data_IF_263168353267
#
_entry.id   IF_263168353267
#
_cell.length_a   1.000
_cell.length_b   1.000
_cell.length_c   1.000
_cell.angle_alpha   90.00
_cell.angle_beta   90.00
_cell.angle_gamma   90.00
#
_symmetry.space_group_name_H-M   'P 1'
#
loop_
_entity.id
_entity.type
_entity.pdbx_description
1 polymer ?
#
# COMPACT_ATOMS: atom_id res chain seq x y z
N UNK A 1 -6.58 -1.83 22.12
CA UNK A 1 -6.52 -0.69 21.18
C UNK A 1 -5.30 -0.86 20.43
N UNK A 2 -5.43 -1.32 19.09
CA UNK A 2 -4.55 -1.33 18.21
C UNK A 2 -3.70 0.02 17.75
N UNK A 3 -3.33 0.71 18.80
CA UNK A 3 -2.76 1.56 18.13
C UNK A 3 -1.06 1.43 17.95
N UNK A 4 -1.01 1.61 16.78
CA UNK A 4 0.07 0.94 15.47
C UNK A 4 0.31 0.20 14.96
N UNK A 5 -0.65 -0.90 14.50
CA UNK A 5 -0.04 -1.72 13.13
C UNK A 5 0.22 -0.90 12.53
N UNK A 6 0.98 -1.70 11.54
CA UNK A 6 1.75 -1.30 10.01
C UNK A 6 1.14 -2.17 9.31
N UNK A 7 0.31 -1.99 7.63
CA UNK A 7 0.37 -3.17 7.24
C UNK A 7 0.98 -1.93 5.70
N UNK A 8 1.39 -3.11 4.82
CA UNK A 8 2.30 -2.87 3.52
C UNK A 8 2.63 -3.83 2.49
N UNK A 9 1.38 -3.45 0.97
CA UNK A 9 1.12 -4.78 0.38
C UNK A 9 1.84 -4.41 -1.08
N UNK A 10 2.05 -6.03 -1.40
CA UNK A 10 3.37 -6.09 -2.75
C UNK A 10 1.93 -6.19 -3.41
N UNK A 11 1.85 -5.32 -4.71
CA UNK A 11 0.98 -5.39 -5.46
C UNK A 11 1.37 -5.45 -7.25
N UNK A 12 1.33 -6.62 -7.75
CA UNK A 12 1.67 -6.60 -9.05
C UNK A 12 0.08 -5.77 -9.78
N UNK A 13 0.38 -5.31 -10.95
CA UNK A 13 -0.67 -4.88 -11.93
C UNK A 13 -0.38 -5.02 -13.23
N UNK A 14 -0.97 -6.02 -13.87
CA UNK A 14 -1.02 -5.94 -15.24
C UNK A 14 -2.18 -4.81 -16.36
N UNK A 15 -1.24 -3.76 -16.48
CA UNK A 15 -1.83 -2.98 -17.31
C UNK A 15 -2.06 -3.17 -18.79
N UNK A 16 -1.65 -4.01 -19.58
CA UNK A 16 -1.71 -4.59 -21.35
C UNK A 16 -2.92 -4.34 -21.49
N UNK A 17 -4.04 -4.22 -20.85
CA UNK A 17 -5.37 -4.25 -21.37
C UNK A 17 -5.82 -3.15 -21.10
N UNK A 18 -5.98 -1.64 -21.93
CA UNK A 18 -6.17 -0.31 -21.56
C UNK A 18 -7.66 -0.55 -21.04
N UNK A 19 -8.11 0.49 -20.00
CA UNK A 19 -8.81 0.37 -18.84
C UNK A 19 -9.68 -0.57 -18.22
N UNK A 20 -8.47 -2.18 -18.21
CA UNK A 20 -9.04 -2.87 -17.39
C UNK A 20 -8.03 -3.68 -17.02
N UNK A 21 -6.78 -2.76 -15.90
CA UNK A 21 -5.97 -3.73 -15.45
C UNK A 21 -6.02 -4.69 -14.49
N UNK A 22 -5.50 -6.10 -14.67
CA UNK A 22 -5.58 -7.01 -13.67
C UNK A 22 -4.46 -6.76 -12.37
N UNK A 23 -5.35 -6.79 -11.41
CA UNK A 23 -4.47 -6.83 -9.98
C UNK A 23 -4.05 -8.00 -9.29
N UNK A 24 -2.98 -7.88 -8.44
CA UNK A 24 -2.59 -9.26 -8.11
C UNK A 24 -2.04 -8.83 -6.81
N UNK A 25 -2.35 -8.95 -5.57
CA UNK A 25 -2.11 -8.92 -4.13
C UNK A 25 -1.39 -10.20 -4.31
N UNK A 26 0.10 -9.62 -4.07
CA UNK A 26 0.96 -10.80 -3.95
C UNK A 26 1.29 -11.24 -2.61
N UNK A 27 1.91 -9.95 -1.69
CA UNK A 27 2.45 -10.69 -0.32
C UNK A 27 1.43 -9.25 0.88
N UNK A 28 1.76 -9.84 2.04
CA UNK A 28 1.39 -8.72 2.98
C UNK A 28 3.04 -8.54 3.82
N UNK A 29 2.86 -7.44 4.27
CA UNK A 29 4.05 -7.40 5.68
C UNK A 29 2.91 -6.41 6.69
N UNK A 30 3.11 -6.86 7.91
CA UNK A 30 1.83 -7.09 8.80
C UNK A 30 2.96 -6.80 10.46
N UNK A 31 2.50 -5.78 10.80
CA UNK A 31 3.04 -5.71 12.34
C UNK A 31 2.25 -4.90 13.55
N UNK A 32 2.73 -4.92 14.60
CA UNK A 32 2.30 -3.68 15.08
C UNK A 32 3.30 -3.13 15.85
N UNK A 33 3.07 -2.03 17.08
CA UNK A 33 4.30 -0.86 16.93
C UNK A 33 5.29 -1.50 17.21
N UNK A 34 6.30 -0.94 16.23
CA UNK A 34 8.09 -1.20 16.23
C UNK A 34 8.43 0.20 15.74
N UNK A 35 9.91 -0.17 15.77
CA UNK A 35 10.93 1.16 15.15
C UNK A 35 10.61 1.07 13.66
N UNK A 36 10.90 2.24 13.49
CA UNK A 36 11.06 2.07 11.67
C UNK A 36 11.60 1.36 11.31
N UNK A 37 13.28 1.13 11.18
CA UNK A 37 13.37 0.28 11.31
C UNK A 37 13.14 -1.23 10.86
N UNK A 38 12.81 -1.38 11.73
CA UNK A 38 12.04 -2.64 11.81
C UNK A 38 11.06 -3.11 10.25
N UNK A 39 9.91 -2.02 10.75
CA UNK A 39 9.10 -1.97 9.68
C UNK A 39 9.81 -1.86 8.20
N UNK A 40 10.57 -1.16 8.14
CA UNK A 40 11.83 -0.82 6.51
C UNK A 40 12.27 -2.63 6.02
N UNK A 41 12.70 -3.12 7.41
CA UNK A 41 13.61 -4.84 7.08
C UNK A 41 12.25 -5.13 6.82
N UNK A 42 11.42 -5.67 6.92
CA UNK A 42 9.98 -6.61 7.30
C UNK A 42 9.62 -6.00 5.75
N UNK A 43 9.80 -5.13 5.11
CA UNK A 43 8.80 -4.59 3.77
C UNK A 43 10.14 -5.14 3.07
N UNK A 44 10.82 -4.70 3.05
CA UNK A 44 12.37 -5.46 2.12
C UNK A 44 12.03 -6.31 2.44
N UNK A 45 12.42 -7.47 3.34
CA UNK A 45 11.93 -8.61 3.20
C UNK A 45 10.99 -9.48 2.68
N UNK A 46 9.29 -9.02 2.41
CA UNK A 46 8.44 -9.03 2.23
C UNK A 46 8.43 -9.13 0.27
N UNK A 47 9.46 -8.04 -0.07
CA UNK A 47 9.53 -8.10 -1.26
C UNK A 47 10.82 -9.11 -2.05
N UNK A 48 11.71 -8.93 -1.06
CA UNK A 48 12.71 -10.37 -1.61
C UNK A 48 12.11 -11.53 -1.88
N UNK A 49 10.99 -12.19 -1.00
CA UNK A 49 10.42 -13.25 -1.08
C UNK A 49 10.39 -13.97 -2.07
N UNK A 50 9.87 -12.54 -2.79
CA UNK A 50 9.64 -12.68 -4.32
C UNK A 50 10.56 -12.27 -5.51
N UNK A 51 11.56 -12.77 -5.20
CA UNK A 51 13.01 -12.74 -6.01
C UNK A 51 13.36 -11.58 -6.17
N UNK A 52 12.73 -9.94 -5.55
CA UNK A 52 12.88 -8.70 -6.33
C UNK A 52 13.27 -7.80 -4.85
N UNK A 53 14.07 -6.87 -5.38
CA UNK A 53 14.52 -6.30 -4.73
C UNK A 53 13.67 -4.49 -4.52
N UNK A 54 14.20 -3.47 -3.69
CA UNK A 54 13.27 -2.27 -3.65
C UNK A 54 13.47 -1.22 -4.63
N UNK A 55 14.52 -1.65 -6.19
CA UNK A 55 14.82 -1.48 -7.09
C UNK A 55 13.72 -1.79 -8.54
N UNK A 56 13.00 -3.00 -7.92
CA UNK A 56 12.25 -3.54 -9.02
C UNK A 56 10.61 -2.89 -8.84
N UNK A 57 10.47 -1.62 -7.33
CA UNK A 57 9.14 -1.68 -7.15
C UNK A 57 9.30 0.23 -7.67
N UNK A 58 8.65 0.24 -8.53
CA UNK A 58 8.06 1.14 -9.56
C UNK A 58 7.22 2.51 -9.02
N UNK A 59 6.64 2.16 -7.72
CA UNK A 59 5.60 3.16 -6.61
C UNK A 59 5.41 2.33 -5.84
N UNK A 60 5.95 3.76 -4.96
CA UNK A 60 5.56 3.39 -3.22
C UNK A 60 4.35 4.64 -2.87
N UNK A 61 3.41 3.66 -2.12
CA UNK A 61 2.55 4.89 -1.81
C UNK A 61 2.47 4.55 0.04
N UNK A 62 1.86 5.76 0.48
CA UNK A 62 1.66 5.43 1.80
C UNK A 62 0.66 6.14 2.49
N UNK A 63 -0.27 6.23 3.70
CA UNK A 63 -1.32 7.19 4.08
C UNK A 63 -0.54 8.45 4.53
N UNK A 64 -1.34 9.38 4.53
CA UNK A 64 -0.74 10.61 4.90
C UNK A 64 -0.87 11.40 6.50
N UNK A 65 -1.90 9.88 6.81
CA UNK A 65 -3.19 10.89 8.20
C UNK A 65 -2.08 11.20 9.08
N UNK A 66 -1.29 11.34 9.12
CA UNK A 66 -0.07 12.24 10.46
C UNK A 66 1.38 12.66 9.78
N UNK A 67 1.57 12.99 8.35
CA UNK A 67 2.34 13.87 8.06
C UNK A 67 3.10 15.40 8.45
N UNK A 68 2.41 15.86 9.54
CA UNK A 68 2.53 17.22 9.64
C UNK A 68 2.13 17.25 11.39
N UNK A 69 1.39 17.13 12.21
CA UNK A 69 1.42 17.44 13.33
C UNK A 69 2.29 16.69 14.38
N UNK A 70 3.54 17.12 14.81
CA UNK A 70 4.32 16.81 16.05
C UNK A 70 3.00 16.37 17.07
N UNK A 71 2.78 15.66 17.72
CA UNK A 71 2.03 15.32 18.61
C UNK A 71 1.21 13.95 18.76
N UNK A 72 0.87 13.38 17.62
CA UNK A 72 0.39 12.18 17.60
C UNK A 72 1.24 11.04 17.91
N UNK A 73 0.62 10.49 19.29
CA UNK A 73 1.64 9.70 19.79
C UNK A 73 1.38 8.05 18.77
N UNK A 74 2.99 7.69 18.64
CA UNK A 74 3.07 6.30 17.73
C UNK A 74 2.90 6.19 16.68
N UNK A 75 2.56 7.04 15.84
CA UNK A 75 2.11 6.67 14.16
C UNK A 75 3.40 6.97 13.28
N UNK A 76 3.93 5.93 12.46
CA UNK A 76 4.96 6.76 11.91
C UNK A 76 4.51 7.22 10.69
N UNK A 77 5.28 8.20 10.35
CA UNK A 77 5.06 8.78 9.22
C UNK A 77 6.08 8.55 7.80
N UNK A 78 5.02 8.95 6.75
CA UNK A 78 5.77 8.74 5.13
C UNK A 78 7.49 8.99 5.17
N UNK A 79 7.96 10.05 5.83
CA UNK A 79 9.26 10.53 5.88
C UNK A 79 10.18 9.81 7.05
N UNK A 80 9.36 9.51 8.41
CA UNK A 80 10.09 8.36 9.34
C UNK A 80 10.54 7.07 8.48
N UNK A 81 9.71 6.56 7.66
CA UNK A 81 9.79 4.98 7.13
C UNK A 81 10.81 5.54 6.18
N UNK A 82 11.13 6.82 5.34
CA UNK A 82 11.44 6.86 4.38
C UNK A 82 13.34 7.09 4.79
N UNK A 83 13.04 7.86 5.94
CA UNK A 83 14.33 7.42 6.89
C UNK A 83 15.20 6.10 7.28
N UNK A 84 14.14 5.55 7.75
CA UNK A 84 14.38 4.03 8.07
C UNK A 84 14.87 3.42 6.80
N UNK A 85 14.39 3.59 5.83
CA UNK A 85 14.87 2.81 4.25
C UNK A 85 16.40 3.19 3.94
N UNK A 86 17.07 4.53 4.11
CA UNK A 86 17.99 4.99 4.33
C UNK A 86 19.12 4.35 5.45
N UNK A 87 18.75 3.89 6.22
CA UNK A 87 19.62 3.66 7.31
C UNK A 87 19.39 2.57 6.99
N UNK A 88 18.43 1.08 6.76
CA UNK A 88 18.48 -0.03 6.58
C UNK A 88 19.28 -0.53 4.97
N UNK A 89 19.15 0.37 3.99
CA UNK A 89 19.88 0.38 2.48
C UNK A 89 21.35 0.50 2.78
N UNK A 90 21.61 1.57 3.95
CA UNK A 90 22.70 2.50 3.69
C UNK A 90 23.22 3.30 2.58
N UNK A 91 22.05 3.98 2.10
CA UNK A 91 21.45 3.97 0.73
C UNK A 91 20.69 5.98 1.01
N UNK A 92 21.18 7.14 0.76
CA UNK A 92 20.98 8.22 0.85
C UNK A 92 19.57 8.38 -0.01
N UNK A 93 18.69 8.94 1.38
CA UNK A 93 17.43 8.79 0.38
C UNK A 93 17.06 10.29 -0.55
N UNK A 94 17.83 11.24 -0.62
CA UNK A 94 18.05 12.23 -2.08
C UNK A 94 18.50 11.63 -3.05
N UNK A 95 19.16 10.33 -3.09
CA UNK A 95 19.01 9.44 -4.25
C UNK A 95 18.09 8.23 -4.31
N UNK A 96 17.59 8.22 -3.91
CA UNK A 96 16.54 7.10 -3.97
C UNK A 96 16.00 7.80 -5.18
N UNK A 97 15.40 6.78 -6.49
CA UNK A 97 14.87 7.04 -7.29
C UNK A 97 13.50 7.18 -6.97
N UNK A 98 12.41 6.96 -6.12
CA UNK A 98 11.81 6.98 -5.68
C UNK A 98 11.35 7.45 -4.47
N UNK A 99 10.44 7.63 -4.21
CA UNK A 99 9.70 8.61 -2.63
C UNK A 99 8.00 7.89 -2.17
N UNK A 100 7.89 7.92 -0.81
CA UNK A 100 6.52 7.20 -0.66
C UNK A 100 5.52 8.51 -1.03
N UNK A 101 4.88 7.87 -1.93
CA UNK A 101 3.83 9.15 -2.51
C UNK A 101 2.38 8.94 -1.14
N UNK A 102 2.19 10.06 -1.63
CA UNK A 102 0.78 10.41 -0.26
C UNK A 102 -0.42 9.77 -0.96
N UNK A 103 -1.26 9.41 -0.34
CA UNK A 103 -2.26 8.39 -1.04
C UNK A 103 -3.37 9.40 -1.03
N UNK A 104 -4.29 9.45 -2.08
CA UNK A 104 -5.16 10.02 -3.18
C UNK A 104 -6.34 9.82 -2.07
N UNK A 105 -6.86 11.43 -1.16
CA UNK A 105 -8.37 10.97 0.11
C UNK A 105 -9.22 11.55 -0.66
N UNK A 106 -9.94 11.55 -1.60
CA UNK A 106 -11.21 12.73 -1.72
C UNK A 106 -12.12 11.79 -0.48
N UNK A 107 -12.71 12.93 0.03
CA UNK A 107 -14.14 12.93 1.14
C UNK A 107 -15.29 11.52 0.85
N UNK A 108 -15.01 11.13 -0.24
CA UNK A 108 -16.07 9.89 -1.12
C UNK A 108 -14.97 8.84 -1.29
N UNK A 109 -13.73 8.92 -1.05
CA UNK A 109 -13.08 7.66 -1.45
C UNK A 109 -12.86 6.42 -0.82
N UNK A 110 -13.54 5.91 0.41
CA UNK A 110 -13.53 4.73 0.98
C UNK A 110 -14.82 3.95 0.33
N UNK A 111 -15.93 4.67 -0.05
CA UNK A 111 -17.41 4.19 -0.71
C UNK A 111 -16.75 3.62 -2.19
N UNK A 112 -16.29 4.72 -2.86
CA UNK A 112 -15.64 4.83 -4.38
C UNK A 112 -14.42 3.35 -4.69
N UNK A 113 -13.61 3.42 -3.82
CA UNK A 113 -12.55 3.07 -3.47
C UNK A 113 -13.01 1.05 -3.21
N UNK A 114 -14.38 0.88 -2.00
CA UNK A 114 -14.69 -0.23 -2.10
C UNK A 114 -15.68 -0.92 -3.65
N UNK A 115 -16.46 -0.09 -4.42
CA UNK A 115 -16.89 -0.10 -5.56
C UNK A 115 -16.33 -0.54 -6.71
N UNK A 116 -14.59 -0.23 -6.61
CA UNK A 116 -13.82 -0.19 -7.57
C UNK A 116 -13.32 -2.06 -7.29
N UNK A 117 -13.13 -2.19 -6.02
CA UNK A 117 -12.49 -3.07 -6.08
C UNK A 117 -13.63 -4.41 -5.82
N UNK A 118 -14.61 -4.37 -5.60
CA UNK A 118 -15.84 -5.30 -5.53
C UNK A 118 -15.82 -5.41 -7.02
N UNK A 119 -15.96 -4.50 -8.23
CA UNK A 119 -16.03 -4.72 -9.26
C UNK A 119 -14.88 -5.21 -10.14
N UNK A 120 -13.67 -4.89 -9.59
CA UNK A 120 -12.62 -5.47 -9.82
C UNK A 120 -12.61 -7.04 -9.78
N UNK A 121 -12.90 -7.68 -8.36
CA UNK A 121 -13.62 -8.84 -7.95
C UNK A 121 -14.59 -9.97 -8.92
N UNK A 122 -15.31 -9.22 -8.79
CA UNK A 122 -16.47 -9.63 -10.04
C UNK A 122 -16.38 -10.05 -11.48
N UNK A 123 -15.20 -8.88 -12.26
CA UNK A 123 -14.60 -9.61 -13.35
C UNK A 123 -13.60 -10.46 -13.46
N UNK A 124 -13.35 -11.13 -12.40
CA UNK A 124 -11.95 -11.56 -12.56
C UNK A 124 -10.95 -10.82 -12.27
N UNK A 125 -10.53 -9.86 -11.93
CA UNK A 125 -9.48 -8.77 -12.38
C UNK A 125 -8.75 -8.68 -10.89
N UNK A 126 -9.62 -9.41 -10.10
CA UNK A 126 -8.70 -9.22 -8.78
C UNK A 126 -8.14 -10.72 -8.22
N UNK A 127 -7.19 -10.56 -7.84
CA UNK A 127 -6.57 -12.07 -7.56
C UNK A 127 -5.58 -11.01 -5.94
N UNK A 128 -5.95 -12.48 -5.01
CA UNK A 128 -5.01 -12.03 -3.98
C UNK A 128 -4.38 -13.55 -3.25
N UNK A 129 -2.97 -13.55 -3.16
CA UNK A 129 -2.46 -14.88 -2.90
C UNK A 129 -2.83 -15.19 -1.25
N UNK A 130 -2.71 -16.26 -1.00
CA UNK A 130 -3.33 -16.62 0.45
C UNK A 130 -2.32 -16.14 1.22
N UNK A 131 -1.12 -16.12 1.13
CA UNK A 131 -0.22 -15.30 2.02
C UNK A 131 -0.72 -13.99 2.81
N UNK A 132 -1.75 -13.37 1.94
CA UNK A 132 -2.25 -12.24 2.33
C UNK A 132 -3.41 -12.46 3.54
N UNK A 133 -3.01 -12.82 4.40
CA UNK A 133 -4.29 -13.46 5.82
C UNK A 133 -4.88 -12.04 5.83
N UNK A 134 -4.41 -11.25 6.31
CA UNK A 134 -5.12 -10.19 7.42
C UNK A 134 -5.63 -9.79 6.23
N UNK A 135 -5.16 -9.38 5.43
CA UNK A 135 -5.46 -8.42 4.18
C UNK A 135 -7.16 -9.25 3.89
N UNK A 136 -7.36 -10.62 3.39
CA UNK A 136 -8.47 -12.03 3.19
C UNK A 136 -8.76 -11.28 4.28
N UNK A 137 -8.91 -11.72 5.60
CA UNK A 137 -9.92 -11.19 6.67
C UNK A 137 -10.15 -10.07 6.57
N UNK A 138 -9.35 -9.38 6.70
CA UNK A 138 -10.22 -7.54 6.67
C UNK A 138 -11.23 -7.28 5.52
N UNK A 139 -10.83 -7.88 4.05
CA UNK A 139 -12.36 -7.60 3.57
C UNK A 139 -13.21 -8.53 3.75
N UNK A 140 -12.90 -10.02 4.59
CA UNK A 140 -14.29 -10.47 4.75
C UNK A 140 -15.30 -9.63 5.60
N UNK A 141 -14.37 -8.74 6.30
CA UNK A 141 -15.43 -8.53 7.79
C UNK A 141 -15.47 -7.11 7.46
N UNK A 142 -15.04 -6.22 6.48
CA UNK A 142 -15.17 -4.88 5.86
C UNK A 142 -16.52 -4.49 5.82
N UNK A 143 -16.27 -3.72 7.04
CA UNK A 143 -17.50 -2.97 6.85
C UNK A 143 -17.64 -0.96 6.97
N UNK A 144 -18.31 -0.43 6.36
CA UNK A 144 -18.18 0.84 6.00
C UNK A 144 -17.62 1.73 6.96
N UNK A 145 -17.53 1.06 8.26
CA UNK A 145 -17.13 1.87 9.82
C UNK A 145 -15.86 2.04 10.06
N UNK A 146 -15.93 3.12 10.30
CA UNK A 146 -14.23 4.27 10.43
C UNK A 146 -13.38 4.07 11.65
N UNK A 147 -13.89 2.81 12.22
CA UNK A 147 -12.74 2.40 13.46
C UNK A 147 -12.69 0.83 13.68
N UNK A 148 -11.56 0.29 12.86
CA UNK A 148 -11.53 -1.54 13.33
C UNK A 148 -10.45 -1.86 13.09
N UNK A 149 -9.56 -2.75 13.29
CA UNK A 149 -8.22 -3.37 13.46
C UNK A 149 -8.49 -4.14 11.64
N UNK A 150 -9.55 -4.47 11.20
CA UNK A 150 -9.78 -4.20 9.92
C UNK A 150 -9.72 -3.34 8.81
N UNK A 151 -9.54 -1.87 9.13
CA UNK A 151 -9.73 -1.09 8.20
C UNK A 151 -7.73 -0.42 7.47
N UNK A 152 -6.93 -1.03 8.01
CA UNK A 152 -5.89 -0.95 7.81
C UNK A 152 -4.99 -1.21 6.19
N UNK A 153 -5.37 -2.47 6.46
CA UNK A 153 -5.38 -3.04 5.27
C UNK A 153 -5.93 -3.69 4.07
N UNK A 154 -7.26 -2.64 4.43
CA UNK A 154 -8.30 -2.22 3.05
C UNK A 154 -8.18 -0.86 2.56
N UNK A 155 -7.57 0.08 3.35
CA UNK A 155 -7.37 1.09 3.40
C UNK A 155 -5.86 1.30 1.98
N UNK A 156 -5.15 0.20 2.79
CA UNK A 156 -3.63 -0.08 1.93
C UNK A 156 -4.11 -0.16 0.92
N UNK A 157 -4.90 -1.57 0.74
CA UNK A 157 -5.62 -1.97 -0.89
C UNK A 157 -6.30 -0.61 -1.68
N UNK A 158 -6.97 0.17 -1.15
CA UNK A 158 -7.80 1.21 -1.96
C UNK A 158 -6.75 1.94 -2.10
N UNK A 159 -6.04 2.49 -1.67
CA UNK A 159 -4.48 3.52 -1.74
C UNK A 159 -3.93 2.82 -3.01
N UNK A 160 -3.44 1.85 -3.34
CA UNK A 160 -2.74 1.02 -4.44
C UNK A 160 -4.08 0.99 -5.14
N UNK A 161 -5.12 0.55 -5.13
CA UNK A 161 -5.72 0.18 -6.47
C UNK A 161 -6.30 1.14 -6.95
N UNK A 162 -7.35 1.96 -6.46
CA UNK A 162 -7.98 3.18 -6.90
C UNK A 162 -7.05 4.14 -7.99
N UNK A 163 -5.76 4.33 -7.54
CA UNK A 163 -5.58 5.52 -8.31
C UNK A 163 -4.64 4.83 -10.13
N UNK A 164 -5.34 3.25 -10.28
CA UNK A 164 -4.94 2.17 -11.14
C UNK A 164 -6.18 2.32 -11.55
N UNK A 165 -7.12 2.03 -11.68
CA UNK A 165 -8.52 1.84 -12.36
C UNK A 165 -9.03 3.10 -12.52
N UNK A 166 -9.13 4.50 -11.87
CA UNK A 166 -9.76 5.47 -12.00
C UNK A 166 -8.64 6.78 -12.47
N UNK A 167 -9.02 6.85 -13.92
CA UNK A 167 -8.39 7.57 -14.81
C UNK A 167 -7.74 8.98 -14.27
N UNK A 168 -8.97 9.33 -13.44
CA UNK A 168 -9.15 11.12 -12.59
C UNK A 168 -8.25 11.00 -11.74
N UNK A 169 -7.65 9.81 -11.33
CA UNK A 169 -6.34 10.08 -10.39
C UNK A 169 -4.86 9.74 -11.05
N UNK A 170 -4.75 9.55 -12.25
CA UNK A 170 -3.54 8.96 -12.82
C UNK A 170 -2.83 10.21 -12.96
N UNK A 171 -2.24 10.51 -12.08
CA UNK A 171 -1.18 11.42 -12.63
C UNK A 171 0.00 10.82 -13.15
N UNK A 172 0.02 10.91 -15.10
CA UNK A 172 0.59 10.21 -16.02
C UNK A 172 1.05 9.13 -15.77
N UNK A 173 0.61 8.41 -17.24
CA UNK A 173 1.32 6.89 -17.31
C UNK A 173 2.72 6.81 -17.20
N UNK A 174 2.66 5.42 -16.56
CA UNK A 174 4.10 4.71 -16.45
C UNK A 174 3.57 4.08 -17.46
N UNK A 175 4.86 3.38 -18.47
CA UNK A 175 5.07 2.25 -19.20
C UNK A 175 5.74 1.72 -18.53
N UNK A 176 5.29 0.54 -17.24
CA UNK A 176 5.83 -0.76 -16.67
C UNK A 176 4.95 -1.37 -15.36
N UNK A 177 5.86 -2.21 -15.33
CA UNK A 177 4.78 -3.22 -14.18
C UNK A 177 5.09 -2.51 -13.06
N UNK A 178 3.95 -2.05 -12.61
CA UNK A 178 4.27 -1.27 -11.00
C UNK A 178 3.98 -2.75 -9.80
N UNK A 179 4.82 -2.43 -9.29
CA UNK A 179 4.73 -3.16 -7.82
C UNK A 179 4.21 -2.02 -6.85
N UNK A 180 3.37 -2.40 -6.15
CA UNK A 180 3.20 -1.48 -4.88
C UNK A 180 2.91 -1.98 -3.90
#
# INVERSE_FOLDING_TARGET
SDAGSQVALLIAVDARTPGRPEIHVLDEYTSGAAPAENHARGILAMIGRHGLTWQNVDRWTGDIAHGGKKGSHGKMSNSMLMGAFERVLDYPVRRLPWRIRTAFKPRWSVYHGAQIIHAAMCQDRFRISPRCKQTIESLKRWRFEKDGPFVHATDALRYAVVPMVDDRYRSRPPASVRIY
#
